data_IF_053647090761
#
_entry.id   IF_053647090761
#
_cell.length_a   1.000
_cell.length_b   1.000
_cell.length_c   1.000
_cell.angle_alpha   90.00
_cell.angle_beta   90.00
_cell.angle_gamma   90.00
#
_symmetry.space_group_name_H-M   'P 1'
#
loop_
_entity.id
_entity.type
_entity.pdbx_description
1 polymer ?
#
# COMPACT_ATOMS: atom_id res chain seq x y z
N UNK A 1 -1.45 -17.51 16.26
CA UNK A 1 -2.46 -16.75 15.57
C UNK A 1 -2.63 -15.12 16.47
N UNK A 2 -2.23 -13.88 15.32
CA UNK A 2 -2.88 -13.14 15.18
C UNK A 2 -2.25 -12.41 14.12
N UNK A 3 -3.23 -12.60 13.09
CA UNK A 3 -2.24 -11.57 11.72
C UNK A 3 -2.90 -10.24 11.57
N UNK A 4 -2.33 -9.11 12.20
CA UNK A 4 -3.36 -7.94 12.39
C UNK A 4 -2.11 -7.51 11.38
N UNK A 5 -1.31 -7.56 11.14
CA UNK A 5 -0.06 -6.88 10.38
C UNK A 5 -0.64 -7.53 8.73
N UNK A 6 -1.21 -8.38 8.60
CA UNK A 6 -1.27 -9.28 7.07
C UNK A 6 -2.59 -8.25 7.03
N UNK A 7 -3.56 -8.15 7.39
CA UNK A 7 -4.71 -7.75 7.18
C UNK A 7 -4.46 -6.66 6.39
N UNK A 8 -4.00 -5.74 6.62
CA UNK A 8 -3.50 -4.06 6.33
C UNK A 8 -2.96 -4.07 4.65
N UNK A 9 -1.78 -5.01 4.59
CA UNK A 9 -1.40 -5.51 3.64
C UNK A 9 -2.47 -6.07 2.65
N UNK A 10 -2.86 -6.83 2.74
CA UNK A 10 -4.09 -8.10 2.28
C UNK A 10 -5.14 -6.62 1.81
N UNK A 11 -5.85 -5.89 2.43
CA UNK A 11 -6.62 -4.78 1.56
C UNK A 11 -5.63 -3.80 0.80
N UNK A 12 -4.78 -3.64 1.14
CA UNK A 12 -4.12 -2.86 0.08
C UNK A 12 -4.02 -3.55 -0.96
N UNK A 13 -3.15 -4.70 -1.11
CA UNK A 13 -3.37 -4.85 -1.99
C UNK A 13 -4.25 -5.68 -2.94
N UNK A 14 -5.42 -5.70 -2.16
CA UNK A 14 -7.04 -6.11 -2.72
C UNK A 14 -7.69 -5.15 -3.74
N UNK A 15 -7.41 -3.76 -3.03
CA UNK A 15 -7.49 -2.69 -3.77
C UNK A 15 -6.91 -1.87 -5.13
N UNK A 16 -5.35 -2.14 -4.39
CA UNK A 16 -4.41 -1.87 -6.30
C UNK A 16 -4.47 -2.82 -6.67
N UNK A 17 -4.89 -4.25 -6.73
CA UNK A 17 -5.15 -4.76 -7.74
C UNK A 17 -6.56 -4.73 -8.62
N UNK A 18 -7.59 -4.35 -7.99
CA UNK A 18 -8.96 -3.96 -8.54
C UNK A 18 -8.73 -2.31 -9.19
N UNK A 19 -8.32 -1.84 -9.14
CA UNK A 19 -8.25 -0.26 -9.05
C UNK A 19 -7.11 0.15 -10.06
N UNK A 20 -6.19 -0.65 -10.21
CA UNK A 20 -5.07 -0.20 -10.92
C UNK A 20 -4.43 -1.52 -12.15
N UNK A 21 -4.13 -2.85 -10.83
CA UNK A 21 -3.46 -3.94 -11.85
C UNK A 21 -4.53 -4.43 -13.13
N UNK A 22 -5.53 -4.24 -12.05
CA UNK A 22 -6.33 -5.28 -14.04
C UNK A 22 -7.14 -4.67 -14.75
N UNK A 23 -6.80 -3.06 -14.56
CA UNK A 23 -7.93 -1.89 -15.50
C UNK A 23 -6.68 -1.60 -16.12
N UNK A 24 -5.52 -1.53 -16.06
CA UNK A 24 -4.04 -1.13 -16.84
C UNK A 24 -3.41 -2.27 -17.35
N UNK A 25 -3.46 -2.06 -18.58
CA UNK A 25 -2.10 -3.09 -19.52
C UNK A 25 -0.99 -2.12 -19.39
N UNK A 26 -0.09 -2.64 -18.86
CA UNK A 26 1.27 -2.81 -18.79
C UNK A 26 1.79 -2.97 -19.55
N UNK A 27 3.01 -2.33 -20.47
CA UNK A 27 3.90 -2.70 -21.42
C UNK A 27 5.20 -3.25 -20.85
N UNK A 28 5.50 -2.94 -19.41
CA UNK A 28 6.94 -3.31 -18.91
C UNK A 28 6.52 -3.27 -17.45
N UNK A 29 7.56 -4.33 -17.05
CA UNK A 29 7.19 -4.39 -15.74
C UNK A 29 7.63 -2.95 -14.55
N UNK A 30 8.76 -2.52 -15.27
CA UNK A 30 9.05 -1.49 -15.22
C UNK A 30 8.20 0.05 -15.19
N UNK A 31 7.46 0.28 -15.73
CA UNK A 31 5.90 0.82 -15.72
C UNK A 31 4.93 0.92 -14.43
N UNK A 32 4.82 -0.58 -14.43
CA UNK A 32 3.93 -1.37 -13.55
C UNK A 32 4.82 -0.92 -12.07
N UNK A 33 6.00 -1.09 -11.80
CA UNK A 33 6.84 -0.24 -10.53
C UNK A 33 6.83 0.93 -10.35
N UNK A 34 6.62 1.81 -11.20
CA UNK A 34 6.60 3.15 -11.11
C UNK A 34 4.76 3.39 -10.79
N UNK A 35 4.00 2.68 -11.68
CA UNK A 35 2.41 3.02 -11.14
C UNK A 35 2.11 2.64 -9.79
N UNK A 36 2.76 1.63 -9.34
CA UNK A 36 2.53 1.01 -7.65
C UNK A 36 2.80 2.09 -6.67
N UNK A 37 4.30 2.51 -7.03
CA UNK A 37 5.49 3.67 -6.43
C UNK A 37 3.96 4.70 -6.04
N UNK A 38 3.29 5.05 -7.21
CA UNK A 38 2.95 6.35 -7.24
C UNK A 38 1.57 6.33 -6.34
N UNK A 39 1.09 4.86 -6.73
CA UNK A 39 -0.37 4.66 -5.94
C UNK A 39 0.14 4.51 -4.43
N UNK A 40 1.18 4.26 -4.01
CA UNK A 40 1.52 3.90 -2.85
C UNK A 40 1.56 5.22 -2.30
N UNK A 41 2.48 6.15 -2.72
CA UNK A 41 2.12 7.59 -2.14
C UNK A 41 0.93 8.34 -1.92
N UNK A 42 -0.11 7.74 -3.22
CA UNK A 42 -1.20 8.11 -3.28
C UNK A 42 -2.23 7.99 -2.27
N UNK A 43 -1.75 6.84 -1.65
CA UNK A 43 -2.30 5.26 -0.90
C UNK A 43 -1.83 6.03 0.62
N UNK A 44 -0.85 6.64 0.66
CA UNK A 44 -0.25 6.69 2.07
C UNK A 44 -1.11 8.31 2.44
N UNK A 45 -0.83 8.88 1.58
CA UNK A 45 -1.58 10.74 1.35
C UNK A 45 -3.24 10.46 2.12
N UNK A 46 -3.71 9.70 1.14
CA UNK A 46 -5.33 9.56 0.88
C UNK A 46 -5.68 9.32 2.24
N UNK A 47 -5.41 8.53 3.05
CA UNK A 47 -6.29 7.70 4.11
C UNK A 47 -5.65 7.90 5.63
N UNK A 48 -5.65 9.38 5.70
CA UNK A 48 -5.47 10.31 6.86
C UNK A 48 -6.50 10.31 8.07
N UNK A 49 -7.96 9.69 7.37
CA UNK A 49 -8.86 10.03 8.37
C UNK A 49 -9.37 8.90 8.93
N UNK A 50 -9.12 7.75 8.92
CA UNK A 50 -9.39 6.41 9.94
C UNK A 50 -8.42 5.56 10.29
N UNK A 51 -8.00 5.63 11.62
CA UNK A 51 -6.99 4.99 12.93
C UNK A 51 -5.62 6.05 13.47
N UNK A 52 -6.89 6.83 14.61
CA UNK A 52 -5.82 6.89 15.70
C UNK A 52 -5.10 5.24 15.86
N UNK A 53 -3.52 5.57 15.74
CA UNK A 53 -2.28 4.46 15.42
C UNK A 53 -2.10 4.18 14.26
N UNK A 54 -2.54 4.37 13.12
CA UNK A 54 -1.25 3.91 12.01
C UNK A 54 -0.04 4.78 12.22
N UNK A 55 1.15 3.84 13.09
CA UNK A 55 2.58 3.40 12.75
C UNK A 55 2.80 3.56 11.60
N UNK A 56 3.44 4.30 10.34
CA UNK A 56 3.56 4.45 9.32
C UNK A 56 4.73 3.37 9.45
N UNK A 57 4.96 2.34 8.25
CA UNK A 57 6.04 1.42 7.99
C UNK A 57 7.03 1.64 8.08
N UNK A 58 7.64 3.20 8.02
CA UNK A 58 9.09 3.29 8.22
C UNK A 58 9.42 4.04 9.83
N UNK A 59 8.32 4.20 10.80
CA UNK A 59 8.63 4.33 11.90
C UNK A 59 8.73 3.15 12.75
N UNK A 60 9.01 1.80 12.66
CA UNK A 60 9.73 0.71 13.36
C UNK A 60 11.40 0.67 13.25
N UNK A 61 11.61 1.79 12.78
CA UNK A 61 13.44 2.24 12.37
C UNK A 61 13.21 3.19 13.62
N UNK A 62 14.80 2.25 14.37
CA UNK A 62 15.83 2.80 15.78
C UNK A 62 14.52 2.94 16.79
N UNK A 63 14.18 2.10 17.99
CA UNK A 63 14.74 2.05 19.12
C UNK A 63 16.03 1.39 19.92
N UNK A 64 17.01 1.57 19.67
CA UNK A 64 18.63 1.19 20.43
C UNK A 64 17.41 0.68 21.83
#
# INVERSE_FOLDING_TARGET
MNGKGCICIERFWRSAKCERIYLNEYQSIRELMSDVNDYIEFYNHRRFHEILAYNPPWMCTKKV
#
